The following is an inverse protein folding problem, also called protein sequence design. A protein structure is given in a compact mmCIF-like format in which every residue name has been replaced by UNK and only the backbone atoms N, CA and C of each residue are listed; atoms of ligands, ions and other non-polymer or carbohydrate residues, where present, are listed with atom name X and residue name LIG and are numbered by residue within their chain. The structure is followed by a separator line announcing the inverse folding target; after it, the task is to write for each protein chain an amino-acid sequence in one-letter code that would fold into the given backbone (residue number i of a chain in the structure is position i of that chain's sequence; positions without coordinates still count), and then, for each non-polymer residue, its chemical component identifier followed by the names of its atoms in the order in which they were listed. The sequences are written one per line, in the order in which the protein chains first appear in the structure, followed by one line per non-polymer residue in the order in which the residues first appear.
data_IF_581639775622
#
_entry.id   IF_581639775622
#
_cell.length_a   1.000
_cell.length_b   1.000
_cell.length_c   1.000
_cell.angle_alpha   90.00
_cell.angle_beta   90.00
_cell.angle_gamma   90.00
#
_symmetry.space_group_name_H-M   'P 1'
#
loop_
_entity.id
_entity.type
_entity.pdbx_description
1 polymer ?
#
# COMPACT_ATOMS: atom_id res chain seq x y z
N UNK A 1 -11.84 13.73 17.77
CA UNK A 1 -12.28 13.09 16.84
C UNK A 1 -11.58 11.32 17.48
N UNK A 2 -12.26 10.48 17.67
CA UNK A 2 -12.21 9.13 17.95
C UNK A 2 -10.86 8.47 17.45
N UNK A 3 -10.39 7.84 18.04
CA UNK A 3 -9.02 6.53 17.08
C UNK A 3 -10.13 5.72 16.13
N UNK A 4 -10.97 5.40 15.94
CA UNK A 4 -12.01 4.80 15.29
C UNK A 4 -12.40 5.35 14.24
N UNK A 5 -12.29 6.67 14.35
CA UNK A 5 -12.85 7.94 13.21
C UNK A 5 -11.55 7.92 12.32
N UNK A 6 -10.58 7.93 12.58
CA UNK A 6 -8.84 8.24 12.24
C UNK A 6 -8.31 7.00 11.47
N UNK A 7 -8.75 5.71 12.61
CA UNK A 7 -7.84 4.97 11.96
C UNK A 7 -8.85 4.30 10.64
N UNK A 8 -10.25 4.40 10.78
CA UNK A 8 -11.08 4.29 9.67
C UNK A 8 -10.79 5.43 8.39
N UNK A 9 -10.65 6.77 8.60
CA UNK A 9 -10.03 7.20 7.53
C UNK A 9 -8.81 7.00 7.33
N UNK A 10 -7.82 6.46 7.98
CA UNK A 10 -6.32 5.76 7.36
C UNK A 10 -6.68 4.78 6.19
N UNK A 11 -7.62 3.42 6.95
CA UNK A 11 -7.88 2.37 5.87
C UNK A 11 -8.15 3.08 4.73
N UNK A 12 -9.33 3.91 4.84
CA UNK A 12 -10.12 4.24 3.35
C UNK A 12 -9.20 5.02 2.49
N UNK A 13 -8.15 5.57 2.98
CA UNK A 13 -7.44 5.72 2.05
C UNK A 13 -6.48 5.40 1.59
N UNK A 14 -5.78 4.32 2.41
CA UNK A 14 -5.08 3.38 2.13
C UNK A 14 -5.78 2.48 0.98
N UNK A 15 -7.13 2.13 0.73
CA UNK A 15 -7.55 1.39 0.51
C UNK A 15 -7.87 2.22 -1.33
N UNK A 16 -8.07 3.70 -1.28
CA UNK A 16 -8.51 4.32 -2.44
C UNK A 16 -7.30 4.18 -3.17
N UNK A 17 -5.87 4.18 -2.52
CA UNK A 17 -4.90 4.30 -3.36
C UNK A 17 -4.49 3.00 -3.95
N UNK A 18 -4.67 1.80 -2.89
CA UNK A 18 -4.55 0.19 -3.97
C UNK A 18 -5.61 0.28 -4.72
N UNK A 19 -6.95 0.54 -4.95
CA UNK A 19 -7.65 0.53 -6.08
C UNK A 19 -7.12 1.17 -7.45
N UNK A 20 -6.02 2.37 -6.98
CA UNK A 20 -5.96 2.96 -8.27
C UNK A 20 -4.79 1.90 -8.36
N UNK A 21 -3.95 1.30 -7.65
CA UNK A 21 -2.92 0.38 -8.66
C UNK A 21 -3.69 -0.82 -9.16
N UNK A 22 -4.32 -1.56 -8.51
CA UNK A 22 -5.41 -2.90 -9.12
C UNK A 22 -5.85 -2.74 -10.77
N UNK A 23 -6.07 -1.14 -10.86
CA UNK A 23 -7.06 -1.27 -11.66
C UNK A 23 -5.93 -0.44 -13.03
N UNK A 24 -4.95 0.42 -12.79
CA UNK A 24 -3.48 0.83 -13.30
C UNK A 24 -2.20 -0.13 -13.57
N UNK A 25 -1.95 -0.76 -13.10
CA UNK A 25 -0.86 -1.49 -13.09
C UNK A 25 -0.86 -1.99 -14.53
N UNK A 26 -1.95 -3.21 -14.60
CA UNK A 26 -1.72 -4.36 -15.96
C UNK A 26 -1.91 -2.86 -17.33
N UNK A 27 -2.76 -2.48 -17.26
CA UNK A 27 -2.76 -1.35 -18.81
C UNK A 27 -1.49 -0.11 -18.79
N UNK A 28 -0.99 0.21 -17.99
CA UNK A 28 0.63 0.86 -17.84
C UNK A 28 1.53 -0.13 -18.01
N UNK A 29 2.09 -1.61 -17.64
CA UNK A 29 2.81 -2.22 -18.05
C UNK A 29 2.65 -2.25 -19.48
N UNK A 30 1.35 -2.99 -20.50
CA UNK A 30 1.51 -2.91 -21.67
C UNK A 30 1.81 -1.87 -22.61
N UNK A 31 1.51 -0.66 -22.06
CA UNK A 31 1.56 0.51 -22.94
C UNK A 31 2.92 1.17 -22.64
N UNK A 32 3.51 0.93 -21.95
CA UNK A 32 5.47 1.07 -21.13
C UNK A 32 6.54 0.21 -21.11
N UNK A 33 6.02 -0.67 -21.69
CA UNK A 33 7.01 -2.79 -21.09
C UNK A 33 8.14 -2.03 -22.15
N UNK A 34 8.09 -1.50 -23.26
CA UNK A 34 8.91 -1.24 -24.50
C UNK A 34 9.96 -0.22 -24.05
N UNK A 35 9.12 0.83 -23.19
CA UNK A 35 9.60 2.33 -23.11
C UNK A 35 10.95 1.97 -22.45
N UNK A 36 12.72 2.72 -22.86
CA UNK A 36 13.65 2.54 -22.09
C UNK A 36 14.18 3.26 -21.08
N UNK A 37 13.37 4.33 -21.03
CA UNK A 37 13.13 5.19 -19.62
C UNK A 37 12.32 3.57 -18.21
N UNK A 38 11.78 3.42 -18.44
CA UNK A 38 10.97 2.25 -17.71
C UNK A 38 11.99 1.22 -17.22
N UNK A 39 12.62 0.88 -17.95
CA UNK A 39 13.45 -0.93 -17.92
C UNK A 39 13.70 -0.83 -16.30
N UNK A 40 13.90 -0.03 -15.31
CA UNK A 40 14.03 -0.18 -13.92
C UNK A 40 13.50 -0.19 -12.92
N UNK A 41 12.68 0.23 -13.48
CA UNK A 41 10.93 -0.04 -12.75
C UNK A 41 10.18 -0.97 -12.30
N UNK A 42 10.29 -1.23 -10.91
CA UNK A 42 9.98 -2.67 -10.57
C UNK A 42 8.72 -3.38 -11.24
N UNK A 43 7.67 -2.84 -11.67
CA UNK A 43 6.51 -2.55 -12.61
C UNK A 43 7.05 -3.30 -13.59
N UNK A 44 8.24 -2.83 -14.48
CA UNK A 44 8.71 -3.01 -15.71
C UNK A 44 10.12 -3.82 -15.84
N UNK A 45 10.79 -3.84 -14.52
CA UNK A 45 12.46 -4.69 -14.83
C UNK A 45 12.09 -6.35 -14.99
N UNK A 46 11.02 -6.50 -14.16
CA UNK A 46 10.68 -7.91 -14.09
C UNK A 46 9.16 -8.59 -15.09
N UNK A 47 10.18 -8.39 -16.82
CA UNK A 47 9.49 -8.79 -18.02
C UNK A 47 8.49 -10.54 -18.01
N UNK A 48 8.96 -11.15 -17.25
CA UNK A 48 8.54 -12.60 -17.23
C UNK A 48 7.87 -13.04 -16.12
N UNK A 49 7.26 -12.02 -15.31
CA UNK A 49 6.81 -12.37 -14.05
C UNK A 49 5.62 -11.30 -13.62
N UNK A 50 4.81 -10.71 -14.86
CA UNK A 50 4.21 -9.70 -14.58
C UNK A 50 2.10 -10.44 -13.96
N UNK A 51 2.43 -10.23 -12.68
CA UNK A 51 1.07 -10.79 -12.02
C UNK A 51 -0.25 -9.96 -12.87
N UNK A 52 -0.88 -11.06 -12.71
CA UNK A 52 -2.79 -10.76 -13.48
C UNK A 52 -3.07 -9.11 -12.64
N UNK A 53 -3.98 -8.91 -13.16
CA UNK A 53 -4.60 -8.13 -12.41
C UNK A 53 -5.44 -8.96 -10.76
N UNK A 54 -6.16 -10.09 -10.94
CA UNK A 54 -6.64 -10.73 -10.29
C UNK A 54 -5.32 -10.86 -9.25
N UNK A 55 -3.94 -11.34 -9.71
CA UNK A 55 -3.18 -11.61 -8.55
C UNK A 55 -2.66 -10.40 -7.92
N UNK A 56 -2.34 -9.60 -8.55
CA UNK A 56 -2.29 -7.91 -7.41
C UNK A 56 -3.23 -7.67 -6.87
N UNK A 57 -4.62 -7.85 -7.27
CA UNK A 57 -5.79 -7.97 -6.41
C UNK A 57 -5.74 -8.55 -4.98
N UNK A 58 -4.91 -9.76 -5.59
CA UNK A 58 -5.46 -10.79 -4.48
C UNK A 58 -3.81 -10.44 -3.10
N UNK A 59 -2.96 -10.25 -3.62
CA UNK A 59 -1.52 -9.56 -2.66
C UNK A 59 -2.50 -8.04 -2.00
N UNK A 60 -3.18 -7.39 -2.79
CA UNK A 60 -3.67 -6.06 -1.90
C UNK A 60 -4.73 -6.55 -0.99
N UNK A 61 -5.37 -7.09 -1.31
CA UNK A 61 -6.91 -8.02 -0.67
C UNK A 61 -5.96 -8.68 0.41
N UNK A 62 -4.88 -9.14 0.43
CA UNK A 62 -3.95 -9.56 2.14
C UNK A 62 -3.16 -8.56 2.62
N UNK A 63 -2.68 -7.78 2.10
CA UNK A 63 -2.46 -6.72 2.66
C UNK A 63 -3.54 -5.43 3.68
N UNK A 64 -4.54 -5.13 2.53
CA UNK A 64 -5.86 -4.51 3.18
C UNK A 64 -6.46 -5.18 4.46
N UNK A 65 -6.10 -6.67 4.44
CA UNK A 65 -6.64 -7.61 5.76
C UNK A 65 -5.86 -7.09 6.76
N UNK A 66 -4.33 -7.26 6.59
CA UNK A 66 -3.53 -6.84 7.73
C UNK A 66 -3.66 -5.62 8.28
N UNK A 67 -3.40 -4.76 7.28
CA UNK A 67 -3.82 -3.58 7.87
C UNK A 67 -5.38 -2.90 8.78
N UNK A 68 -6.13 -3.84 8.44
CA UNK A 68 -7.21 -3.81 9.40
C UNK A 68 -7.28 -5.13 10.11
N UNK A 69 -6.48 -5.75 10.72
CA UNK A 69 -6.78 -6.01 11.72
C UNK A 69 -5.84 -5.61 13.02
N UNK A 70 -4.48 -5.00 12.44
CA UNK A 70 -3.86 -4.09 13.13
C UNK A 70 -4.75 -2.72 13.65
N UNK A 71 -5.44 -2.23 12.72
CA UNK A 71 -6.16 -1.31 13.08
C UNK A 71 -7.39 -1.37 14.11
N UNK A 72 -7.78 -2.57 13.63
CA UNK A 72 -8.57 -3.29 15.04
C UNK A 72 -8.42 -3.48 16.60
N UNK A 73 -7.49 -4.11 16.27
CA UNK A 73 -6.30 -3.91 17.57
C UNK A 73 -5.75 -3.08 18.11
N UNK A 74 -5.18 -1.60 17.55
CA UNK A 74 -5.23 -0.36 17.74
C UNK A 74 -6.31 -0.02 18.29
N UNK A 75 -7.41 0.29 17.87
CA UNK A 75 -8.64 0.75 18.48
C UNK A 75 -9.59 -0.11 19.77
N UNK A 76 -9.09 -1.79 19.90
CA UNK A 76 -9.38 -2.59 20.83
C UNK A 76 -8.64 -1.93 21.61
N UNK A 77 -7.54 -1.91 22.00
CA UNK A 77 -6.31 -2.07 23.03
C UNK A 77 -6.39 -0.26 23.37
N UNK A 78 -6.61 0.76 22.57
CA UNK A 78 -6.25 2.12 22.49
C UNK A 78 -4.87 2.25 21.84
N UNK A 79 -4.54 1.75 21.62
CA UNK A 79 -2.99 1.97 20.72
C UNK A 79 -3.01 3.11 19.76
N UNK A 80 -3.00 4.23 20.11
CA UNK A 80 -2.88 5.39 19.04
C UNK A 80 -1.86 5.21 17.86
N UNK A 81 -0.45 4.77 18.83
CA UNK A 81 1.07 4.53 17.98
C UNK A 81 0.77 3.63 17.04
N UNK A 82 0.22 2.40 17.55
CA UNK A 82 -0.28 1.81 16.18
C UNK A 82 -0.77 2.01 14.81
N UNK A 83 -1.70 2.79 15.35
CA UNK A 83 -2.70 3.10 13.93
C UNK A 83 -1.41 4.35 13.23
N UNK A 84 -1.19 5.18 14.34
CA UNK A 84 -0.23 6.03 13.14
C UNK A 84 1.62 5.51 12.72
N UNK A 85 1.81 4.36 13.14
CA UNK A 85 2.70 3.90 12.63
C UNK A 85 2.33 2.75 11.07
N UNK A 86 1.24 2.25 11.20
CA UNK A 86 0.39 1.88 9.85
C UNK A 86 0.39 2.66 8.81
N UNK A 87 -0.32 3.94 9.71
CA UNK A 87 -0.79 5.22 8.35
C UNK A 87 0.85 5.84 8.04
N UNK A 88 2.27 6.50 8.72
CA UNK A 88 3.59 6.35 8.54
C UNK A 88 3.99 5.57 7.11
N UNK A 89 3.62 3.75 7.64
CA UNK A 89 4.30 3.23 6.76
C UNK A 89 3.34 3.39 5.33
N UNK A 90 2.37 3.49 5.25
CA UNK A 90 1.82 3.82 3.97
C UNK A 90 1.62 5.40 3.37
N UNK A 91 2.38 6.57 4.34
CA UNK A 91 2.75 7.58 3.70
C UNK A 91 4.23 7.73 2.92
N UNK A 92 4.95 6.39 3.74
CA UNK A 92 6.08 6.57 2.82
C UNK A 92 6.38 5.83 1.23
N UNK A 93 4.79 5.02 1.46
CA UNK A 93 4.52 3.96 0.47
C UNK A 93 4.01 5.19 -0.54
N UNK A 94 3.05 6.09 -0.39
CA UNK A 94 2.68 6.98 -1.17
C UNK A 94 4.21 8.08 -1.64
N UNK A 95 5.17 8.31 -0.78
CA UNK A 95 5.91 8.99 -1.04
C UNK A 95 7.03 8.36 -2.51
N UNK A 96 6.97 7.29 -2.75
CA UNK A 96 7.25 6.15 -3.52
C UNK A 96 6.46 6.75 -4.93
N UNK A 97 5.64 6.65 -5.14
CA UNK A 97 4.96 7.16 -5.94
C UNK A 97 5.01 8.47 -6.52
N UNK A 98 4.95 9.49 -5.42
CA UNK A 98 5.12 11.05 -5.83
C UNK A 98 6.45 11.09 -6.38
N UNK A 99 7.76 10.32 -6.11
CA UNK A 99 8.92 10.27 -6.58
C UNK A 99 9.02 10.20 -7.91
N UNK A 100 8.45 9.12 -8.28
CA UNK A 100 8.10 8.19 -9.28
C UNK A 100 7.38 9.15 -10.56
N UNK A 101 6.54 10.02 -10.02
CA UNK A 101 5.90 11.18 -11.22
C UNK A 101 6.59 11.87 -11.19
N UNK A 102 7.23 12.66 -10.10
CA UNK A 102 8.87 13.45 -10.74
C UNK A 102 9.63 12.97 -11.33
N UNK A 103 10.36 11.81 -11.38
CA UNK A 103 11.55 11.02 -12.30
C UNK A 103 10.64 10.90 -13.53
N UNK A 104 9.43 10.62 -13.68
CA UNK A 104 9.02 10.07 -15.04
C UNK A 104 8.25 11.37 -15.73
N UNK A 105 7.92 12.54 -14.89
CA UNK A 105 7.25 13.42 -15.59
C UNK A 105 6.07 12.75 -16.26
N UNK A 106 5.45 11.88 -15.77
CA UNK A 106 4.14 11.47 -16.49
C UNK A 106 3.77 10.51 -15.22
N UNK A 107 2.30 10.42 -15.56
CA UNK A 107 1.32 9.56 -14.31
C UNK A 107 1.93 8.00 -14.42
N UNK A 108 1.96 7.44 -13.21
CA UNK A 108 2.22 6.01 -12.73
C UNK A 108 1.21 5.51 -12.27
N UNK A 109 1.02 3.87 -12.33
CA UNK A 109 -0.16 3.67 -11.17
C UNK A 109 0.21 4.13 -9.66
N UNK A 110 -0.65 4.55 -9.56
CA UNK A 110 -0.95 5.33 -7.88
C UNK A 110 -0.33 6.91 -7.90
N UNK A 111 0.33 7.01 -8.50
CA UNK A 111 0.88 8.23 -8.69
C UNK A 111 -0.19 9.81 -8.47
N UNK A 112 -1.62 9.17 -9.31
CA UNK A 112 -2.69 10.77 -8.94
C UNK A 112 -3.08 10.13 -7.93
N UNK A 113 -3.60 9.34 -7.12
CA UNK A 113 -4.04 8.95 -6.01
C UNK A 113 -3.11 9.54 -4.89
N UNK A 114 -1.74 8.90 -5.11
CA UNK A 114 -0.66 9.36 -4.40
C UNK A 114 -0.35 11.03 -4.00
N UNK A 115 -0.61 11.80 -5.18
CA UNK A 115 -0.64 13.32 -4.68
C UNK A 115 -1.89 14.12 -4.18
N UNK A 116 -3.20 13.28 -4.57
CA UNK A 116 -3.88 13.47 -3.87
C UNK A 116 -4.63 13.18 -2.10
N UNK A 117 -4.01 11.85 -2.03
CA UNK A 117 -4.43 11.40 -0.84
C UNK A 117 -3.25 11.66 0.47
N UNK A 118 -1.54 12.22 -0.23
CA UNK A 118 -0.73 12.34 0.97
C UNK A 118 -0.87 13.47 1.19
N UNK A 119 -1.55 14.58 0.77
CA UNK A 119 -1.68 15.86 1.60
C UNK A 119 -2.79 15.82 2.75
N UNK A 120 -4.06 14.81 2.78
CA UNK A 120 -5.03 14.43 3.45
C UNK A 120 -4.36 13.62 4.60
N UNK A 121 -3.15 12.70 4.05
CA UNK A 121 -2.90 11.73 5.30
C UNK A 121 -1.84 12.73 5.95
N UNK A 122 -1.35 14.03 5.84
CA UNK A 122 -1.04 14.76 6.82
C UNK A 122 -1.44 15.57 7.42
N UNK A 123 -2.64 15.97 7.16
CA UNK A 123 -3.68 16.45 8.17
C UNK A 123 -4.57 15.87 9.05
N UNK A 124 -4.29 14.23 8.61
CA UNK A 124 -5.32 13.14 9.64
C UNK A 124 -3.85 12.72 10.36
N UNK A 125 -2.51 12.53 10.21
CA UNK A 125 -1.37 13.09 11.24
C UNK A 125 -1.66 14.12 12.16
N UNK A 126 -1.75 15.37 11.72
CA UNK A 126 -1.87 16.60 12.50
C UNK A 126 -3.14 16.61 13.54
N UNK A 127 -3.91 16.02 12.94
CA UNK A 127 -5.54 15.56 13.82
C UNK A 127 -5.12 14.47 14.97
N UNK A 128 -4.38 13.64 14.74
CA UNK A 128 -3.56 12.45 15.79
C UNK A 128 -2.70 13.29 16.46
N UNK A 129 -1.65 14.07 16.13
CA UNK A 129 -1.05 14.47 17.67
C UNK A 129 -1.95 15.47 18.43
N UNK A 130 -2.57 16.53 17.53
CA UNK A 130 -3.54 17.02 18.27
C UNK A 130 -4.38 16.70 19.11
N UNK A 131 -4.49 15.45 19.09
CA UNK A 131 -5.94 14.61 20.08
C UNK A 131 -5.78 13.99 20.79
N UNK A 132 -4.67 12.84 20.57
CA UNK A 132 -4.72 11.54 21.52
C UNK A 132 -2.90 12.25 21.88
N UNK A 133 -3.10 11.25 23.00
CA UNK A 133 -1.75 11.32 23.48
C UNK A 133 -0.75 10.19 22.82
N UNK A 134 0.55 10.87 22.78
CA UNK A 134 1.64 9.67 21.47
C UNK A 134 3.00 10.04 22.48
N UNK A 135 3.46 8.80 22.59
CA UNK A 135 4.11 8.25 23.23
C UNK A 135 5.66 8.22 21.49
N UNK A 136 6.24 9.19 21.71
CA UNK A 136 7.34 9.15 20.75
C UNK A 136 8.44 7.85 20.56
N UNK A 137 8.91 7.45 21.51
CA UNK A 137 9.94 6.33 21.69
C UNK A 137 8.99 5.45 21.15
N UNK A 138 7.77 4.82 21.31
CA UNK A 138 7.08 3.61 21.03
C UNK A 138 6.34 3.64 19.72
N UNK A 139 5.81 5.13 18.57
CA UNK A 139 5.80 5.09 17.51
C UNK A 139 6.94 5.01 16.81
N UNK A 140 8.01 5.27 16.94
CA UNK A 140 9.16 4.90 16.40
C UNK A 140 9.84 3.32 15.95
N UNK A 141 9.70 3.11 17.34
CA UNK A 141 9.65 1.42 17.62
C UNK A 141 8.55 0.38 16.39
N UNK A 142 7.62 1.18 17.20
CA UNK A 142 6.14 0.78 16.04
C UNK A 142 6.54 0.61 14.49
N UNK A 143 6.70 1.85 14.15
CA UNK A 143 6.74 2.52 12.70
C UNK A 143 8.15 1.36 12.20
N UNK A 144 8.96 1.15 12.64
CA UNK A 144 9.76 0.55 12.48
C UNK A 144 9.63 -1.20 12.36
N UNK A 145 9.21 -1.43 13.20
CA UNK A 145 8.95 -2.98 12.92
C UNK A 145 7.59 -3.26 11.93
N UNK A 146 6.63 -2.61 11.81
CA UNK A 146 5.10 -3.00 11.29
C UNK A 146 6.19 -2.50 9.70
N UNK A 147 6.88 -1.04 9.38
CA UNK A 147 7.51 -1.35 7.95
C UNK A 147 8.55 -2.58 7.29
N UNK A 148 9.44 -3.15 8.61
CA UNK A 148 9.88 -4.19 8.16
C UNK A 148 9.06 -5.35 7.98
N UNK A 149 8.08 -5.89 8.92
CA UNK A 149 7.01 -6.49 8.57
C UNK A 149 5.80 -6.50 7.59
N UNK A 150 5.90 -5.54 7.13
CA UNK A 150 5.19 -5.25 5.99
C UNK A 150 6.04 -5.91 4.55
N UNK A 151 7.14 -4.76 4.30
CA UNK A 151 8.08 -5.28 3.66
C UNK A 151 8.48 -6.83 3.20
N UNK A 152 8.44 -7.81 4.50
CA UNK A 152 8.92 -9.07 4.38
C UNK A 152 7.73 -10.03 3.76
N UNK A 153 6.62 -9.64 4.56
CA UNK A 153 5.36 -9.77 3.98
C UNK A 153 5.04 -9.41 2.37
N UNK A 154 5.29 -8.48 1.94
CA UNK A 154 5.10 -8.19 0.79
C UNK A 154 5.93 -9.13 -0.55
N UNK A 155 7.37 -9.31 0.00
CA UNK A 155 8.71 -9.91 -0.70
C UNK A 155 7.88 -11.16 -0.60
N UNK A 156 7.22 -12.01 0.62
CA UNK A 156 7.09 -13.50 0.55
C UNK A 156 5.88 -13.36 -0.51
N UNK A 157 4.43 -12.48 -0.51
CA UNK A 157 3.85 -12.67 -1.16
C UNK A 157 4.53 -12.75 -2.91
N UNK A 158 5.36 -11.58 -3.44
CA UNK A 158 6.19 -11.79 -4.50
C UNK A 158 6.68 -12.69 -4.93
N UNK A 159 7.46 -14.22 -3.76
CA UNK A 159 8.11 -14.65 -4.11
C UNK A 159 7.41 -16.25 -4.55
N UNK A 160 6.46 -16.03 -4.10
CA UNK A 160 5.00 -16.73 -4.00
C UNK A 160 3.59 -16.63 -4.92
N UNK A 161 3.86 -15.49 -5.86
CA UNK A 161 3.16 -14.79 -7.24
C UNK A 161 2.36 -15.86 -8.23
N UNK A 162 3.54 -16.34 -8.95
CA UNK A 162 3.26 -17.67 -9.70
C UNK A 162 2.68 -18.40 -9.28
N UNK A 163 2.57 -19.12 -7.76
CA UNK A 163 2.08 -20.28 -7.20
C UNK A 163 0.41 -19.56 -7.15
N UNK A 164 0.23 -18.22 -6.92
CA UNK A 164 -0.89 -17.74 -6.61
C UNK A 164 -1.35 -17.74 -7.68
N UNK A 165 -0.99 -16.74 -8.78
CA UNK A 165 -1.91 -16.99 -10.45
C UNK A 165 -1.89 -18.39 -10.75
N UNK A 166 -1.11 -19.30 -10.60
CA UNK A 166 -1.62 -20.65 -10.77
C UNK A 166 -2.56 -21.00 -10.04
N UNK A 167 -2.93 -20.95 -8.97
CA UNK A 167 -3.98 -21.34 -7.90
C UNK A 167 -5.09 -20.47 -8.31
N UNK A 168 -5.19 -19.39 -8.47
CA UNK A 168 -6.45 -18.65 -9.00
C UNK A 168 -6.85 -19.20 -10.56
N UNK A 169 -6.13 -19.30 -11.43
CA UNK A 169 -6.80 -19.66 -12.84
C UNK A 169 -7.24 -21.21 -12.59
N UNK A 170 -6.89 -22.04 -11.52
CA UNK A 170 -7.12 -23.14 -11.25
C UNK A 170 -8.39 -23.01 -10.37
N UNK A 171 -9.07 -22.61 -9.55
CA UNK A 171 -10.45 -22.42 -8.54
C UNK A 171 -11.38 -21.63 -9.59
N UNK A 172 -10.72 -20.82 -10.32
CA UNK A 172 -12.06 -20.13 -11.29
C UNK A 172 -12.33 -20.81 -12.41
N UNK A 173 -11.64 -22.09 -12.85
CA UNK A 173 -12.46 -23.13 -14.36
C UNK A 173 -13.67 -23.64 -13.49
N UNK A 174 -14.58 -23.02 -14.05
CA UNK A 174 -15.99 -23.69 -14.08
C UNK A 174 -15.51 -25.18 -14.96
N UNK A 175 -16.33 -26.95 -14.18
CA UNK A 175 -16.15 -27.78 -14.45
C UNK A 175 -16.86 -27.64 -16.02
#
# INVERSE_FOLDING_TARGET
MSLAFLSFVTLSLFMLHEFDEIILIRPWISQNQDHQGYQKEMFIARRGSYLSAESIALMIAEEFLLAFILLLLAILFRISELTMAIGFCHTLHLLGHIMQVFRFRRWVPGGFTALTTFPIFILVFVLYLSQQSVSWPLLLILSAFIMVFLLANLAFLHSRSQKLEAWIYRISKAD
#
